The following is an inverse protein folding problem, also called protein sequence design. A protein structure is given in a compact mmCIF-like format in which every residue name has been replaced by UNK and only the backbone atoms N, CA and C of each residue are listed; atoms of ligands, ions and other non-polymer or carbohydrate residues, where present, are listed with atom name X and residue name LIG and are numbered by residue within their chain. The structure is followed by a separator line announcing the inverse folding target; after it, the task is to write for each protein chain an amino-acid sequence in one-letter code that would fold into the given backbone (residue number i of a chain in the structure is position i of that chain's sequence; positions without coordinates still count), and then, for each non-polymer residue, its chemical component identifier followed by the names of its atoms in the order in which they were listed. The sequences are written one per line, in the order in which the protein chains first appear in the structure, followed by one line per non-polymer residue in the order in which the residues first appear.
data_IF_458647583190
#
_entry.id   IF_458647583190
#
_cell.length_a   1.000
_cell.length_b   1.000
_cell.length_c   1.000
_cell.angle_alpha   90.00
_cell.angle_beta   90.00
_cell.angle_gamma   90.00
#
_symmetry.space_group_name_H-M   'P 1'
#
loop_
_entity.id
_entity.type
_entity.pdbx_description
1 polymer ?
#
# COMPACT_ATOMS: atom_id res chain seq x y z
N UNK A 1 16.07 -2.67 -13.24
CA UNK A 1 15.40 -2.56 -12.15
C UNK A 1 15.05 -0.99 -11.51
N UNK A 2 15.71 -0.30 -12.37
CA UNK A 2 15.47 1.44 -11.26
C UNK A 2 14.00 1.82 -11.80
N UNK A 3 13.96 1.49 -13.83
CA UNK A 3 12.63 2.06 -14.82
C UNK A 3 11.09 1.42 -13.58
N UNK A 4 11.14 0.39 -13.04
CA UNK A 4 9.56 0.18 -12.25
C UNK A 4 9.28 0.67 -10.82
N UNK A 5 10.57 1.24 -10.42
CA UNK A 5 10.21 2.08 -9.15
C UNK A 5 10.22 3.53 -9.19
N UNK A 6 10.54 4.52 -10.21
CA UNK A 6 10.44 5.43 -10.65
C UNK A 6 8.94 6.29 -11.00
N UNK A 7 8.35 4.95 -11.60
CA UNK A 7 7.00 5.57 -11.82
C UNK A 7 6.31 5.67 -10.95
N UNK A 8 5.62 7.23 -10.38
CA UNK A 8 4.63 7.41 -9.54
C UNK A 8 3.46 6.23 -8.90
N UNK A 9 3.39 5.27 -10.84
CA UNK A 9 2.14 4.11 -10.74
C UNK A 9 2.40 2.97 -9.89
N UNK A 10 3.84 3.17 -9.56
CA UNK A 10 4.29 1.93 -8.75
C UNK A 10 3.82 1.52 -7.33
N UNK A 11 3.97 2.93 -6.54
CA UNK A 11 3.16 2.51 -4.95
C UNK A 11 1.60 2.65 -4.98
N UNK A 12 0.93 3.54 -5.97
CA UNK A 12 -0.51 2.87 -6.55
C UNK A 12 -0.80 2.10 -6.51
N UNK A 13 -0.14 0.72 -7.50
CA UNK A 13 -1.10 -0.13 -7.80
C UNK A 13 -0.06 -1.02 -6.46
N UNK A 14 0.59 -0.94 -5.57
CA UNK A 14 1.12 -1.53 -4.71
C UNK A 14 0.40 -1.33 -3.59
N UNK A 15 -0.48 -0.16 -3.01
CA UNK A 15 -1.48 0.31 -2.25
C UNK A 15 -2.42 -0.40 -2.57
N UNK A 16 -3.29 -0.93 -4.39
CA UNK A 16 -3.88 -1.05 -4.27
C UNK A 16 -3.98 -2.60 -3.98
N UNK A 17 -2.92 -3.11 -4.26
CA UNK A 17 -2.73 -4.78 -4.30
C UNK A 17 -2.70 -4.90 -3.05
N UNK A 18 -2.16 -4.04 -2.19
CA UNK A 18 -1.68 -4.47 -0.93
C UNK A 18 -3.47 -4.35 0.34
N UNK A 19 -4.54 -3.10 0.05
CA UNK A 19 -5.76 -3.02 0.24
C UNK A 19 -6.88 -4.73 0.06
N UNK A 20 -6.65 -4.53 -1.41
CA UNK A 20 -7.28 -6.22 -1.62
C UNK A 20 -6.75 -7.48 -1.31
N UNK A 21 -5.44 -7.43 -1.24
CA UNK A 21 -5.15 -8.95 -0.24
C UNK A 21 -5.87 -8.36 1.54
N UNK A 22 -5.14 -7.24 2.01
CA UNK A 22 -5.49 -7.13 3.33
C UNK A 22 -7.58 -7.20 3.60
N UNK A 23 -8.29 -6.96 2.72
CA UNK A 23 -9.82 -7.28 2.48
C UNK A 23 -10.07 -8.57 2.31
N UNK A 24 -8.93 -9.35 1.57
CA UNK A 24 -8.71 -10.98 1.69
C UNK A 24 -8.73 -11.59 2.67
N UNK A 25 -8.17 -10.91 3.35
CA UNK A 25 -7.57 -11.54 4.69
C UNK A 25 -8.35 -11.06 5.69
N UNK A 26 -8.52 -10.06 5.66
CA UNK A 26 -9.90 -9.53 6.88
C UNK A 26 -11.20 -10.19 6.37
N UNK A 27 -11.79 -10.52 5.99
CA UNK A 27 -13.09 -11.44 5.61
C UNK A 27 -12.34 -12.58 6.18
N UNK A 28 -11.58 -13.35 5.71
CA UNK A 28 -11.34 -14.46 6.60
C UNK A 28 -10.98 -14.39 8.28
N UNK A 29 -10.73 -13.64 8.47
CA UNK A 29 -10.52 -13.21 10.38
C UNK A 29 -11.28 -12.98 10.69
N UNK A 30 -12.66 -12.75 10.68
CA UNK A 30 -13.76 -11.96 10.85
C UNK A 30 -13.65 -11.65 11.99
N UNK A 31 -12.80 -10.73 12.44
CA UNK A 31 -12.35 -9.87 13.85
C UNK A 31 -12.80 -8.43 13.82
N UNK A 32 -13.49 -7.75 14.35
CA UNK A 32 -13.42 -6.56 14.53
C UNK A 32 -12.21 -5.93 14.24
N UNK A 33 -11.01 -6.06 14.68
CA UNK A 33 -9.71 -5.68 14.35
C UNK A 33 -9.19 -5.76 13.50
N UNK A 34 -9.61 -6.47 12.57
CA UNK A 34 -8.95 -7.10 10.79
C UNK A 34 -9.34 -5.70 9.87
N UNK A 35 -9.08 -4.75 10.53
CA UNK A 35 -9.41 -3.44 9.53
C UNK A 35 -8.15 -3.54 8.40
N UNK A 36 -9.05 -3.52 6.87
CA UNK A 36 -8.50 -4.09 5.61
C UNK A 36 -7.38 -3.01 5.44
N UNK A 37 -7.35 -1.81 6.21
CA UNK A 37 -6.58 -0.20 5.70
C UNK A 37 -5.21 -0.98 6.77
N UNK A 38 -5.22 -1.41 7.90
CA UNK A 38 -4.45 -1.53 8.83
C UNK A 38 -3.41 -3.21 8.29
N UNK A 39 -4.25 -3.71 7.58
CA UNK A 39 -3.54 -5.47 7.00
C UNK A 39 -2.98 -4.51 5.74
N UNK A 40 -3.09 -3.41 5.28
CA UNK A 40 -2.54 -3.25 3.81
C UNK A 40 -1.30 -2.63 4.42
N UNK A 41 -1.78 -1.67 5.05
CA UNK A 41 -0.34 -1.03 6.03
C UNK A 41 1.14 -1.83 6.56
N UNK A 42 0.49 -2.97 6.80
CA UNK A 42 1.39 -4.13 7.24
C UNK A 42 2.18 -4.61 6.24
N UNK A 43 1.10 -5.06 4.70
CA UNK A 43 1.85 -5.77 3.71
C UNK A 43 2.81 -4.81 3.02
N UNK A 44 2.42 -3.72 2.77
CA UNK A 44 3.17 -2.41 2.55
C UNK A 44 4.88 -2.02 3.03
N UNK A 45 4.49 -2.31 4.10
CA UNK A 45 6.01 -1.99 5.01
C UNK A 45 6.49 -3.49 4.97
N UNK A 46 5.93 -4.74 5.32
CA UNK A 46 6.71 -5.51 5.08
C UNK A 46 7.46 -5.39 3.39
N UNK A 47 6.97 -5.00 2.39
CA UNK A 47 7.58 -5.19 1.00
C UNK A 47 8.64 -4.28 0.79
N UNK A 48 8.46 -2.99 1.52
CA UNK A 48 9.08 -1.94 1.34
C UNK A 48 10.41 -2.65 2.10
N UNK A 49 10.38 -3.45 3.49
CA UNK A 49 11.50 -3.97 4.56
C UNK A 49 12.06 -5.10 3.52
N UNK A 50 11.80 -5.82 2.80
CA UNK A 50 12.37 -6.94 2.07
C UNK A 50 12.69 -6.41 0.43
N UNK A 51 12.22 -5.07 0.25
CA UNK A 51 12.89 -4.88 -1.32
C UNK A 51 13.63 -3.39 -1.12
N UNK A 52 14.06 -3.07 -0.09
CA UNK A 52 15.08 -2.12 0.70
C UNK A 52 14.36 -0.65 -0.16
N UNK A 53 13.23 -0.32 -0.70
CA UNK A 53 12.86 0.72 -0.66
C UNK A 53 12.30 1.63 -0.06
N UNK A 54 12.84 2.86 0.04
CA UNK A 54 12.66 3.75 1.04
C UNK A 54 11.39 3.95 0.99
N UNK A 55 11.12 4.65 2.08
CA UNK A 55 9.47 4.99 2.30
C UNK A 55 9.04 6.23 1.80
N UNK A 56 10.21 7.19 1.56
CA UNK A 56 10.10 8.56 0.84
C UNK A 56 9.72 8.03 -0.80
N UNK A 57 10.55 7.07 -1.61
CA UNK A 57 9.67 6.46 -2.62
C UNK A 57 8.82 6.01 -2.97
N UNK A 58 7.70 5.45 -1.85
CA UNK A 58 7.33 4.96 -2.05
C UNK A 58 5.84 5.69 -1.86
N UNK A 59 6.36 7.21 -0.82
CA UNK A 59 5.11 7.92 -0.60
C UNK A 59 4.82 9.08 -1.99
N UNK A 60 6.32 9.21 -2.89
CA UNK A 60 5.55 9.64 -4.16
C UNK A 60 4.81 9.26 -4.77
N UNK A 61 4.56 7.57 -4.89
CA UNK A 61 2.93 7.36 -5.13
C UNK A 61 2.25 7.38 -4.91
N UNK A 62 2.01 7.13 -3.41
CA UNK A 62 0.95 7.20 -1.60
C UNK A 62 0.36 8.58 -2.37
N UNK A 63 1.51 9.76 -2.55
CA UNK A 63 0.63 11.29 -2.77
C UNK A 63 -0.32 10.81 -4.17
N UNK A 64 -0.77 10.21 -4.83
CA UNK A 64 -1.58 9.94 -5.83
C UNK A 64 -3.19 9.67 -5.08
N UNK A 65 -2.73 8.44 -3.94
CA UNK A 65 -3.94 7.74 -3.31
C UNK A 65 -4.26 8.49 -2.04
N UNK A 66 -3.54 9.65 -1.78
CA UNK A 66 -3.84 10.61 -0.67
C UNK A 66 -4.15 11.79 -1.26
N UNK A 67 -3.92 12.43 -2.60
CA UNK A 67 -5.06 13.33 -3.51
C UNK A 67 -5.79 12.74 -4.19
N UNK A 68 -6.07 11.48 -4.44
CA UNK A 68 -7.83 11.42 -4.52
C UNK A 68 -8.50 11.09 -3.29
N UNK A 69 -8.04 10.98 -1.81
CA UNK A 69 -8.72 10.60 -0.41
C UNK A 69 -8.43 12.17 0.36
N UNK A 70 -7.79 12.86 -0.21
CA UNK A 70 -7.85 14.00 0.35
C UNK A 70 -8.95 14.59 -0.25
N UNK A 71 -9.27 15.30 0.56
CA UNK A 71 -10.98 16.23 0.37
C UNK A 71 -10.89 17.50 -0.32
N UNK A 72 -11.77 17.54 -1.07
CA UNK A 72 -12.43 18.83 -2.08
C UNK A 72 -13.11 19.56 -0.78
#
# INVERSE_FOLDING_TARGET
MKVLIEHQFFGFILCVLAFRIGVFISQKVKTPVANPLLLAMIIIIGFLMVTGISVDQFQIGGSLVNMLLSPA
#
